data_IF_480391266531
#
_entry.id   IF_480391266531
#
_cell.length_a   1.000
_cell.length_b   1.000
_cell.length_c   1.000
_cell.angle_alpha   90.00
_cell.angle_beta   90.00
_cell.angle_gamma   90.00
#
_symmetry.space_group_name_H-M   'P 1'
#
loop_
_entity.id
_entity.type
_entity.pdbx_description
1 polymer ?
#
# COMPACT_ATOMS: atom_id res chain seq x y z
N UNK A 1 0.31 -0.10 7.54
CA UNK A 1 -0.20 -1.73 7.82
C UNK A 1 -2.10 -1.25 8.15
N UNK A 2 -2.47 -2.60 7.61
CA UNK A 2 -4.32 -2.60 7.14
C UNK A 2 -4.40 -2.39 8.66
N UNK A 3 -5.58 -1.88 8.42
CA UNK A 3 -6.10 -1.63 10.05
C UNK A 3 -7.42 -2.46 10.09
N UNK A 4 -6.87 -3.63 10.42
CA UNK A 4 -7.55 -5.26 10.88
C UNK A 4 -8.28 -4.79 12.04
N UNK A 5 -9.48 -5.31 12.58
CA UNK A 5 -10.09 -5.16 13.83
C UNK A 5 -11.07 -3.21 13.86
N UNK A 6 -10.58 -2.97 13.05
CA UNK A 6 -11.15 -1.18 12.88
C UNK A 6 -12.72 -1.40 12.35
N UNK A 7 -12.84 -2.40 11.90
CA UNK A 7 -14.09 -2.63 10.80
C UNK A 7 -15.55 -3.13 11.70
N UNK A 8 -16.41 -2.54 11.17
CA UNK A 8 -17.78 -3.05 11.65
C UNK A 8 -17.78 -4.63 11.68
N UNK A 9 -18.64 -5.26 12.51
CA UNK A 9 -19.16 -6.23 12.15
C UNK A 9 -19.94 -7.24 10.98
N UNK A 10 -19.12 -7.94 10.55
CA UNK A 10 -19.20 -8.73 9.07
C UNK A 10 -21.08 -8.50 8.54
N UNK A 11 -21.04 -8.12 7.98
CA UNK A 11 -22.55 -8.84 7.47
C UNK A 11 -22.63 -9.89 6.36
N UNK A 12 -23.39 -10.16 6.87
CA UNK A 12 -23.55 -12.29 6.56
C UNK A 12 -24.66 -12.25 5.04
N UNK A 13 -26.09 -11.29 5.32
CA UNK A 13 -26.82 -11.60 4.62
C UNK A 13 -27.69 -10.08 4.53
N UNK A 14 -27.38 -9.10 3.46
CA UNK A 14 -27.89 -7.79 3.06
C UNK A 14 -29.00 -7.67 3.62
N UNK A 15 -30.11 -8.42 3.30
CA UNK A 15 -31.37 -8.75 3.58
C UNK A 15 -31.65 -8.31 4.94
N UNK A 16 -30.78 -8.25 5.95
CA UNK A 16 -31.10 -8.28 7.11
C UNK A 16 -30.90 -7.07 7.87
N UNK A 17 -30.31 -5.97 6.58
CA UNK A 17 -29.93 -4.22 7.09
C UNK A 17 -31.17 -3.86 7.04
N UNK A 18 -32.03 -3.53 7.76
CA UNK A 18 -32.74 -2.54 8.24
C UNK A 18 -32.44 -1.33 7.88
N UNK A 19 -31.76 -0.71 8.26
CA UNK A 19 -31.08 1.15 7.79
C UNK A 19 -29.75 1.02 6.89
N UNK A 20 -29.57 1.72 5.89
CA UNK A 20 -27.98 2.00 5.17
C UNK A 20 -27.24 2.88 6.42
N UNK A 21 -26.39 1.94 6.78
CA UNK A 21 -24.73 2.47 7.65
C UNK A 21 -23.86 3.24 6.49
N UNK A 22 -23.41 4.20 6.99
CA UNK A 22 -22.14 4.72 6.16
C UNK A 22 -20.77 3.95 6.18
N UNK A 23 -20.69 2.82 6.88
CA UNK A 23 -19.32 2.05 6.98
C UNK A 23 -20.10 0.62 6.88
N UNK A 24 -20.09 -0.16 5.96
CA UNK A 24 -20.20 -1.38 5.79
C UNK A 24 -18.73 -2.54 5.73
N UNK A 25 -19.00 -3.68 6.45
CA UNK A 25 -17.68 -4.84 6.05
C UNK A 25 -19.23 -6.16 5.51
N UNK A 26 -18.56 -6.88 4.37
CA UNK A 26 -18.71 -7.85 3.35
C UNK A 26 -17.70 -8.90 3.43
N UNK A 27 -18.09 -9.83 3.18
CA UNK A 27 -16.69 -11.08 2.85
C UNK A 27 -17.59 -11.88 1.52
N UNK A 28 -16.42 -12.74 0.74
CA UNK A 28 -17.17 -13.47 -0.61
C UNK A 28 -18.46 -14.62 -0.50
N UNK A 29 -18.61 -14.66 1.05
CA UNK A 29 -19.86 -15.68 1.35
C UNK A 29 -21.18 -14.85 1.71
N UNK A 30 -20.91 -13.55 1.75
CA UNK A 30 -22.28 -12.32 1.96
C UNK A 30 -22.93 -12.91 0.64
N UNK A 31 -24.71 -12.99 1.09
CA UNK A 31 -25.83 -13.10 0.12
C UNK A 31 -26.17 -11.38 0.08
N UNK A 32 -27.30 -12.02 -1.04
CA UNK A 32 -27.98 -10.71 -1.37
C UNK A 32 -26.82 -9.23 -1.26
N UNK A 33 -26.37 -9.42 -2.80
CA UNK A 33 -25.05 -8.35 -2.80
C UNK A 33 -25.68 -7.54 -3.97
N UNK A 34 -26.79 -7.84 -4.40
CA UNK A 34 -27.53 -6.81 -5.51
C UNK A 34 -28.09 -5.64 -4.29
N UNK A 35 -28.52 -6.36 -3.00
CA UNK A 35 -28.87 -4.61 -2.26
C UNK A 35 -28.11 -3.79 -2.10
N UNK A 36 -26.92 -3.76 -2.58
CA UNK A 36 -25.52 -3.07 -2.15
C UNK A 36 -25.56 -1.51 -3.12
N UNK A 37 -26.69 -2.13 -4.38
CA UNK A 37 -27.24 -1.21 -5.54
C UNK A 37 -28.31 -0.07 -4.75
N UNK A 38 -28.83 -0.22 -3.91
CA UNK A 38 -30.46 0.24 -2.99
C UNK A 38 -29.47 1.05 -2.09
N UNK A 39 -27.78 1.20 -1.61
CA UNK A 39 -26.49 1.92 -0.53
C UNK A 39 -25.52 2.55 -1.35
N UNK A 40 -26.34 3.72 -2.02
CA UNK A 40 -25.59 4.74 -2.58
C UNK A 40 -25.03 5.42 -1.80
N UNK A 41 -25.30 5.96 -0.41
CA UNK A 41 -24.50 6.70 0.57
C UNK A 41 -23.54 5.86 1.34
N UNK A 42 -23.19 4.85 0.96
CA UNK A 42 -21.70 4.22 1.41
C UNK A 42 -20.44 4.71 0.99
N UNK A 43 -19.72 5.48 2.43
CA UNK A 43 -18.50 5.97 1.91
C UNK A 43 -17.22 5.25 2.13
N UNK A 44 -17.80 3.83 3.44
CA UNK A 44 -16.40 3.18 3.33
C UNK A 44 -17.08 1.80 3.08
N UNK A 45 -16.51 0.88 2.62
CA UNK A 45 -16.81 -0.43 2.59
C UNK A 45 -15.23 -1.22 2.99
N UNK A 46 -15.55 -2.43 3.76
CA UNK A 46 -14.59 -3.47 3.97
C UNK A 46 -15.24 -4.66 3.08
N UNK A 47 -13.93 -5.01 2.51
CA UNK A 47 -14.28 -6.91 1.68
C UNK A 47 -13.24 -7.91 2.00
N UNK A 48 -13.98 -8.79 2.75
CA UNK A 48 -12.65 -9.84 3.44
C UNK A 48 -13.04 -11.17 2.33
N UNK A 49 -11.66 -11.68 2.01
CA UNK A 49 -11.50 -12.82 1.29
C UNK A 49 -12.71 -12.97 0.25
N UNK A 50 -12.44 -12.46 -0.72
CA UNK A 50 -12.96 -12.77 -2.00
C UNK A 50 -12.42 -13.17 -3.02
N UNK A 51 -12.75 -14.27 -4.19
CA UNK A 51 -12.54 -14.48 -5.61
C UNK A 51 -12.81 -13.35 -6.53
N UNK A 52 -12.23 -13.58 -7.71
CA UNK A 52 -12.29 -12.51 -8.60
C UNK A 52 -13.79 -12.34 -9.34
N UNK A 53 -14.65 -13.30 -8.95
CA UNK A 53 -15.78 -13.45 -9.52
C UNK A 53 -16.84 -12.40 -8.13
N UNK A 54 -16.47 -12.44 -7.06
CA UNK A 54 -17.16 -11.61 -6.26
C UNK A 54 -16.62 -10.30 -5.92
N UNK A 55 -15.40 -10.55 -6.24
CA UNK A 55 -14.65 -8.96 -6.36
C UNK A 55 -15.48 -8.03 -7.47
N UNK A 56 -15.35 -8.23 -8.68
CA UNK A 56 -16.17 -8.16 -9.93
C UNK A 56 -17.96 -7.42 -9.66
N UNK A 57 -18.54 -8.46 -8.77
CA UNK A 57 -19.85 -8.82 -8.40
C UNK A 57 -20.15 -7.36 -7.49
N UNK A 58 -19.13 -7.47 -6.28
CA UNK A 58 -19.43 -6.26 -5.72
C UNK A 58 -18.98 -4.98 -5.96
N UNK A 59 -18.06 -4.47 -6.99
CA UNK A 59 -17.89 -3.51 -7.36
C UNK A 59 -18.04 -2.90 -8.88
N UNK A 60 -19.39 -3.86 -8.85
CA UNK A 60 -20.37 -3.41 -9.98
C UNK A 60 -22.06 -2.57 -9.22
N UNK A 61 -21.85 -3.16 -7.87
CA UNK A 61 -23.23 -2.83 -7.14
C UNK A 61 -22.93 -1.11 -6.57
N UNK A 62 -21.58 -0.96 -6.03
CA UNK A 62 -21.43 -0.13 -4.88
C UNK A 62 -20.29 0.41 -5.64
N UNK A 63 -20.02 2.04 -4.84
CA UNK A 63 -18.63 2.99 -5.36
C UNK A 63 -18.15 4.06 -4.03
N UNK A 64 -17.96 3.20 -3.12
CA UNK A 64 -17.45 3.87 -2.06
C UNK A 64 -16.35 5.02 -2.41
N UNK A 65 -16.39 5.85 -1.43
CA UNK A 65 -14.96 6.74 -1.41
C UNK A 65 -13.89 6.10 -1.09
N UNK A 66 -13.99 5.04 0.42
CA UNK A 66 -12.86 4.23 1.12
C UNK A 66 -13.28 3.16 1.01
N UNK A 67 -12.35 2.01 0.42
CA UNK A 67 -12.54 0.82 0.21
C UNK A 67 -10.82 -0.11 0.81
N UNK A 68 -11.62 -0.41 2.04
CA UNK A 68 -10.25 -1.59 2.35
C UNK A 68 -10.82 -3.35 1.85
N UNK A 69 -10.02 -3.92 1.63
CA UNK A 69 -9.47 -5.35 1.14
C UNK A 69 -9.11 -5.88 1.71
N UNK A 70 -9.53 -7.29 2.08
CA UNK A 70 -8.34 -7.88 3.01
C UNK A 70 -8.57 -9.44 2.83
N UNK A 71 -7.28 -10.23 2.15
CA UNK A 71 -7.25 -11.47 1.81
C UNK A 71 -8.11 -11.37 0.37
N UNK A 72 -7.44 -11.52 -0.85
CA UNK A 72 -8.16 -11.41 -1.99
C UNK A 72 -7.61 -12.46 -2.61
N UNK A 73 -8.29 -13.54 -3.80
CA UNK A 73 -7.45 -14.09 -4.70
C UNK A 73 -8.26 -13.57 -6.21
N UNK A 74 -7.67 -12.39 -6.88
CA UNK A 74 -7.95 -11.61 -7.60
C UNK A 74 -7.06 -11.28 -8.78
N UNK A 75 -6.86 -11.55 -9.70
CA UNK A 75 -5.84 -11.27 -10.42
C UNK A 75 -5.95 -9.97 -11.56
N UNK A 76 -7.41 -9.64 -12.06
CA UNK A 76 -7.86 -8.75 -12.74
C UNK A 76 -8.66 -7.31 -11.22
N UNK A 77 -7.51 -6.48 -11.57
CA UNK A 77 -8.21 -5.37 -10.79
C UNK A 77 -8.67 -4.34 -11.38
N UNK A 78 -9.23 -4.07 -12.87
CA UNK A 78 -9.48 -3.51 -13.90
C UNK A 78 -11.38 -3.24 -13.46
N UNK A 79 -11.96 -3.85 -12.55
CA UNK A 79 -13.13 -3.30 -11.74
C UNK A 79 -12.91 -2.26 -10.92
N UNK A 80 -11.88 -1.80 -10.77
CA UNK A 80 -11.51 -0.74 -9.51
C UNK A 80 -11.64 0.73 -10.46
N UNK A 81 -11.22 0.53 -11.80
CA UNK A 81 -11.82 1.77 -12.76
C UNK A 81 -13.11 2.44 -12.95
N UNK A 82 -13.89 1.64 -12.51
CA UNK A 82 -15.59 2.27 -12.81
C UNK A 82 -15.80 2.89 -11.19
N UNK A 83 -14.59 3.08 -10.22
CA UNK A 83 -14.72 3.68 -9.03
C UNK A 83 -13.85 5.45 -9.02
N UNK A 84 -14.79 6.03 -9.73
CA UNK A 84 -14.29 7.77 -10.32
C UNK A 84 -14.51 8.40 -8.95
N UNK A 85 -14.94 8.01 -7.84
CA UNK A 85 -15.27 8.75 -7.00
C UNK A 85 -14.44 7.94 -5.22
N UNK A 86 -13.51 7.14 -5.76
CA UNK A 86 -12.39 6.65 -4.75
C UNK A 86 -11.69 7.18 -4.29
N UNK A 87 -11.20 7.73 -3.27
CA UNK A 87 -10.74 9.03 -2.20
C UNK A 87 -9.33 8.07 -1.82
N UNK A 88 -9.74 6.44 -0.67
CA UNK A 88 -8.44 6.19 -0.79
C UNK A 88 -8.83 4.61 -0.58
N UNK A 89 -7.81 3.48 -1.20
CA UNK A 89 -7.79 2.07 -1.46
C UNK A 89 -6.86 2.01 -0.34
N UNK A 90 -7.01 1.06 0.31
CA UNK A 90 -6.15 -0.38 1.60
C UNK A 90 -6.64 -1.68 0.98
N UNK A 91 -5.40 -1.87 0.48
CA UNK A 91 -5.64 -3.46 0.18
C UNK A 91 -4.24 -4.37 0.35
N UNK A 92 -4.62 -5.39 1.33
CA UNK A 92 -3.85 -5.98 1.99
C UNK A 92 -4.22 -7.60 1.53
N UNK A 93 -2.50 -8.52 1.02
CA UNK A 93 -3.30 -9.74 1.18
C UNK A 93 -3.58 -10.42 -0.12
N UNK A 94 -2.74 -10.07 -1.47
CA UNK A 94 -3.15 -10.81 -2.50
C UNK A 94 -2.10 -11.42 -3.51
N UNK A 95 -2.50 -12.58 -3.70
CA UNK A 95 -1.54 -13.77 -3.85
C UNK A 95 -1.73 -13.89 -5.80
N UNK A 96 -2.63 -12.74 -6.45
CA UNK A 96 -2.63 -13.33 -7.84
C UNK A 96 -2.22 -11.92 -8.64
N UNK A 97 -2.85 -10.99 -8.25
CA UNK A 97 -2.87 -9.97 -9.12
C UNK A 97 -1.18 -9.51 -9.31
N UNK A 98 -0.61 -9.29 -10.85
CA UNK A 98 0.72 -9.43 -11.25
C UNK A 98 1.10 -7.70 -11.50
N UNK A 99 -0.09 -6.90 -12.19
CA UNK A 99 -0.43 -5.02 -12.39
C UNK A 99 -1.10 -4.47 -11.29
N UNK A 100 -1.42 -3.33 -11.14
CA UNK A 100 -2.19 -2.44 -11.64
C UNK A 100 -3.23 -2.71 -12.12
N UNK A 101 -4.60 -1.56 -11.74
CA UNK A 101 -5.24 -1.43 -13.04
C UNK A 101 -4.90 0.38 -13.64
N UNK A 102 -6.06 0.01 -14.50
CA UNK A 102 -5.59 2.08 -14.78
C UNK A 102 -6.02 3.08 -14.15
N UNK A 103 -4.97 3.29 -13.18
CA UNK A 103 -5.29 4.78 -12.09
C UNK A 103 -5.63 5.77 -12.91
N UNK A 104 -5.83 6.06 -14.16
CA UNK A 104 -6.47 7.41 -14.95
C UNK A 104 -8.19 7.67 -14.90
N UNK A 105 -8.75 6.61 -14.17
CA UNK A 105 -10.35 6.59 -14.10
C UNK A 105 -9.96 7.58 -12.24
N UNK A 106 -9.41 7.19 -11.56
CA UNK A 106 -9.22 7.15 -9.91
C UNK A 106 -8.97 8.93 -9.99
N UNK A 107 -9.00 9.84 -10.42
CA UNK A 107 -8.94 11.30 -10.27
C UNK A 107 -8.82 11.31 -8.77
N UNK A 108 -9.68 11.38 -8.27
CA UNK A 108 -9.72 11.65 -6.41
C UNK A 108 -8.87 10.73 -5.76
N UNK A 109 -8.27 9.78 -6.07
CA UNK A 109 -7.50 8.73 -5.10
C UNK A 109 -6.02 9.93 -4.42
N UNK A 110 -6.57 9.59 -3.33
CA UNK A 110 -5.21 10.74 -2.18
C UNK A 110 -4.68 10.10 -1.31
N UNK A 111 -4.86 8.52 -0.88
CA UNK A 111 -4.41 7.10 -0.38
C UNK A 111 -4.32 6.03 -0.73
N UNK A 112 -3.28 5.43 -1.18
CA UNK A 112 -3.23 4.54 -1.76
C UNK A 112 -2.15 3.21 -0.98
N UNK A 113 -2.70 2.21 -0.28
CA UNK A 113 -1.74 1.09 0.08
C UNK A 113 -1.92 -0.22 -0.29
N UNK A 114 -1.10 -1.07 -0.82
CA UNK A 114 -0.85 -1.98 -1.07
C UNK A 114 0.25 -3.11 -0.24
N UNK A 115 -0.39 -3.91 0.67
CA UNK A 115 0.17 -4.71 1.18
C UNK A 115 0.32 -6.05 1.01
N UNK A 116 1.40 -6.96 1.05
CA UNK A 116 1.59 -8.28 1.10
C UNK A 116 0.98 -9.08 -0.59
N UNK A 117 1.11 -8.02 -1.60
CA UNK A 117 0.95 -8.56 -3.25
C UNK A 117 2.46 -9.31 -3.35
N UNK A 118 1.59 -10.83 -3.11
CA UNK A 118 2.78 -11.96 -3.44
C UNK A 118 3.29 -11.90 -5.03
N UNK A 119 2.40 -11.42 -5.71
CA UNK A 119 2.93 -11.89 -7.08
C UNK A 119 2.55 -10.13 -8.38
N UNK A 120 2.87 -9.00 -7.44
CA UNK A 120 2.57 -7.62 -7.98
C UNK A 120 4.26 -7.17 -8.56
N UNK A 121 4.67 -7.37 -9.61
CA UNK A 121 5.63 -7.05 -10.40
C UNK A 121 6.04 -5.68 -11.08
N UNK A 122 4.50 -5.47 -11.84
CA UNK A 122 4.60 -4.25 -12.31
C UNK A 122 3.57 -3.25 -11.33
N UNK A 123 4.47 -1.98 -11.40
CA UNK A 123 4.00 -0.92 -10.93
C UNK A 123 3.53 0.25 -11.65
N UNK A 124 3.71 -0.05 -12.99
CA UNK A 124 3.64 1.29 -13.93
C UNK A 124 2.46 2.30 -13.69
N UNK A 125 1.35 1.82 -14.00
CA UNK A 125 0.21 2.29 -13.45
C UNK A 125 0.41 3.53 -12.90
N UNK A 126 0.86 3.85 -11.73
CA UNK A 126 0.93 4.56 -10.67
C UNK A 126 1.75 6.03 -10.83
N UNK A 127 1.98 6.03 -12.15
CA UNK A 127 3.02 6.97 -12.83
C UNK A 127 1.80 7.85 -13.50
N UNK A 128 -0.05 7.71 -13.33
CA UNK A 128 -1.02 8.17 -13.43
C UNK A 128 -1.56 9.06 -12.52
N UNK A 129 -1.33 8.60 -11.10
CA UNK A 129 -2.05 8.93 -10.09
C UNK A 129 -1.22 10.37 -9.11
N UNK A 130 -1.45 11.13 -9.96
CA UNK A 130 -0.61 12.53 -9.97
C UNK A 130 -1.21 13.54 -8.68
N UNK A 131 -2.50 12.92 -8.04
CA UNK A 131 -3.11 13.65 -6.88
C UNK A 131 -2.90 12.79 -5.76
N UNK A 132 -1.99 11.61 -5.64
CA UNK A 132 -1.87 11.06 -4.76
C UNK A 132 -0.90 11.81 -3.51
N UNK A 133 -1.35 11.77 -2.31
CA UNK A 133 -0.48 12.20 -1.64
C UNK A 133 0.23 11.40 -0.65
N UNK A 134 -0.48 10.31 -0.32
CA UNK A 134 -0.06 8.82 0.58
C UNK A 134 -0.05 7.42 -0.52
N UNK A 135 1.01 7.08 -0.21
CA UNK A 135 1.69 5.62 -0.74
C UNK A 135 2.24 4.45 -0.03
N UNK A 136 1.82 3.51 0.28
CA UNK A 136 2.12 2.35 0.89
C UNK A 136 2.59 1.41 0.08
N UNK A 137 3.45 0.81 0.03
CA UNK A 137 4.08 -0.33 -1.21
C UNK A 137 4.80 -1.56 0.19
N UNK A 138 4.31 -2.28 0.55
CA UNK A 138 5.10 -2.64 1.45
C UNK A 138 4.69 -4.66 1.49
N UNK A 139 5.83 -5.48 1.37
CA UNK A 139 5.74 -6.94 1.33
C UNK A 139 5.02 -7.13 2.89
N UNK A 140 4.24 -8.40 2.63
CA UNK A 140 3.83 -9.11 3.94
C UNK A 140 5.54 -9.51 4.93
N UNK A 141 4.95 -10.50 6.40
CA UNK A 141 5.74 -10.95 7.13
C UNK A 141 6.59 -11.88 6.72
N UNK A 142 5.98 -12.57 5.65
CA UNK A 142 6.82 -13.75 5.14
C UNK A 142 7.23 -13.87 3.73
N UNK A 143 6.82 -12.61 3.23
CA UNK A 143 6.87 -12.67 1.82
C UNK A 143 7.35 -11.06 1.49
N UNK A 144 8.78 -10.97 0.77
CA UNK A 144 8.93 -9.73 0.48
C UNK A 144 8.05 -9.17 -1.14
N UNK A 145 7.08 -7.62 -1.16
CA UNK A 145 6.82 -7.10 -2.08
C UNK A 145 8.20 -7.13 -3.24
N UNK A 146 7.91 -7.73 -4.63
CA UNK A 146 8.99 -7.93 -5.22
C UNK A 146 8.62 -7.26 -6.79
N UNK A 147 8.76 -6.04 -6.77
CA UNK A 147 8.56 -4.86 -8.29
C UNK A 147 10.09 -4.36 -8.71
N UNK A 148 9.57 -4.53 -9.95
CA UNK A 148 10.54 -4.24 -11.21
C UNK A 148 11.59 -3.45 -11.18
N UNK A 149 10.90 -2.05 -11.04
CA UNK A 149 11.87 -0.25 -10.65
C UNK A 149 10.55 0.21 -9.70
N UNK A 150 11.05 1.39 -9.56
CA UNK A 150 10.56 2.06 -8.55
C UNK A 150 10.28 3.68 -9.72
N UNK A 151 10.92 3.61 -11.17
CA UNK A 151 10.44 4.45 -11.76
C UNK A 151 9.11 5.26 -11.64
N UNK A 152 7.90 4.74 -11.81
CA UNK A 152 6.64 5.53 -12.00
C UNK A 152 6.54 6.10 -11.08
N UNK A 153 6.94 6.05 -9.76
CA UNK A 153 7.08 6.96 -8.52
C UNK A 153 7.76 8.29 -8.90
N UNK A 154 8.45 8.67 -9.73
CA UNK A 154 8.86 10.42 -10.07
C UNK A 154 8.03 10.95 -10.88
N UNK A 155 6.93 10.25 -11.09
CA UNK A 155 5.54 11.51 -11.68
C UNK A 155 4.50 11.57 -10.73
N UNK A 156 5.13 11.55 -8.83
CA UNK A 156 3.91 11.62 -7.77
C UNK A 156 4.11 12.72 -7.22
N UNK A 157 4.57 13.36 -8.45
CA UNK A 157 4.85 15.64 -7.57
C UNK A 157 4.07 15.73 -5.92
N UNK A 158 2.90 15.52 -6.15
CA UNK A 158 2.01 15.71 -4.30
C UNK A 158 2.38 14.52 -3.36
N UNK A 159 3.47 13.46 -3.58
CA UNK A 159 3.41 12.55 -2.66
C UNK A 159 3.64 13.28 -1.43
N UNK A 160 3.30 13.10 -0.26
CA UNK A 160 4.08 13.93 0.87
C UNK A 160 4.50 12.89 2.24
N UNK A 161 4.27 11.50 1.83
CA UNK A 161 3.67 10.30 2.74
C UNK A 161 4.59 9.11 2.10
N UNK A 162 5.57 8.52 1.89
CA UNK A 162 5.53 7.47 1.12
C UNK A 162 5.93 6.15 2.59
N UNK A 163 5.79 5.05 2.44
CA UNK A 163 6.46 4.26 2.72
C UNK A 163 6.67 2.62 1.93
N UNK A 164 8.10 2.30 1.53
CA UNK A 164 8.27 1.39 1.04
C UNK A 164 9.15 0.27 1.98
N UNK A 165 7.90 -0.64 2.46
CA UNK A 165 8.79 -1.53 3.65
C UNK A 165 8.78 -3.00 3.28
N UNK A 166 10.00 -3.76 3.55
CA UNK A 166 9.52 -5.26 2.94
C UNK A 166 9.77 -5.50 1.79
N UNK A 167 10.43 -4.54 1.03
CA UNK A 167 9.77 -4.19 -0.78
C UNK A 167 11.40 -4.65 -1.33
N UNK A 168 11.57 -5.02 -2.46
CA UNK A 168 12.78 -5.73 -3.38
C UNK A 168 12.78 -5.10 -4.47
N UNK A 169 13.17 -4.65 -4.66
CA UNK A 169 13.35 -3.54 -6.60
C UNK A 169 14.40 -4.60 -6.90
N UNK A 170 14.33 -4.58 -8.57
CA UNK A 170 15.13 -5.13 -9.09
C UNK A 170 16.38 -4.80 -9.51
N UNK A 171 16.61 -3.46 -9.57
CA UNK A 171 17.92 -2.62 -9.93
C UNK A 171 18.52 -2.29 -8.65
N UNK A 172 17.40 -2.48 -7.46
CA UNK A 172 18.55 -2.20 -6.15
C UNK A 172 18.59 -0.59 -6.35
N UNK A 173 17.79 0.20 -7.40
CA UNK A 173 17.85 1.51 -7.11
C UNK A 173 16.43 2.48 -6.09
N UNK A 174 16.98 3.36 -5.72
CA UNK A 174 16.14 4.70 -5.15
C UNK A 174 15.93 5.85 -5.67
N UNK A 175 16.85 5.57 -6.64
CA UNK A 175 17.20 7.28 -7.40
C UNK A 175 15.66 8.33 -8.01
N UNK A 176 14.52 7.31 -8.26
CA UNK A 176 13.50 7.46 -9.00
C UNK A 176 13.02 8.55 -7.52
N UNK A 177 12.81 8.12 -6.23
CA UNK A 177 12.35 9.32 -4.95
C UNK A 177 13.36 10.70 -5.16
N UNK A 178 13.80 10.50 -6.04
CA UNK A 178 14.86 12.02 -5.72
C UNK A 178 14.00 13.44 -6.52
N UNK A 179 12.62 13.07 -7.29
CA UNK A 179 11.87 13.62 -7.87
C UNK A 179 10.79 14.19 -6.94
N UNK A 180 11.10 13.37 -5.75
CA UNK A 180 9.27 13.75 -4.69
C UNK A 180 9.57 14.97 -3.57
N UNK A 181 9.82 16.39 -4.31
CA UNK A 181 10.40 17.13 -3.70
C UNK A 181 9.61 17.79 -3.06
N UNK A 182 8.27 16.76 -2.59
CA UNK A 182 6.99 17.68 -1.21
C UNK A 182 7.19 16.34 -0.54
N UNK A 183 8.36 15.66 -0.76
CA UNK A 183 7.89 14.18 0.58
C UNK A 183 8.41 14.89 1.84
N UNK A 184 7.39 14.48 2.80
CA UNK A 184 7.42 15.24 4.08
C UNK A 184 7.88 13.75 5.26
N UNK A 185 7.51 12.91 4.82
CA UNK A 185 8.12 11.73 5.68
C UNK A 185 8.13 9.86 4.58
N UNK A 186 9.41 9.62 4.81
CA UNK A 186 9.60 8.68 4.02
C UNK A 186 10.11 7.23 5.24
N UNK A 187 9.70 6.37 5.01
CA UNK A 187 9.52 5.06 5.64
C UNK A 187 9.88 3.72 4.74
N UNK A 188 11.39 3.13 4.79
CA UNK A 188 11.83 2.06 4.34
C UNK A 188 12.74 1.21 5.13
N UNK A 189 12.43 0.06 4.42
CA UNK A 189 13.84 -0.88 4.43
C UNK A 189 14.88 -0.40 4.56
N UNK A 190 15.93 -1.22 5.39
CA UNK A 190 17.48 -1.24 4.82
C UNK A 190 17.76 -2.04 3.93
N UNK A 191 17.60 -2.89 2.69
CA UNK A 191 17.57 -3.49 2.01
C UNK A 191 18.32 -2.98 0.81
N UNK A 192 18.50 -1.72 0.39
CA UNK A 192 19.27 -0.85 -0.32
C UNK A 192 20.36 -0.64 0.13
N UNK A 193 21.25 0.15 -1.30
CA UNK A 193 22.82 0.13 -0.75
C UNK A 193 22.92 1.52 -0.24
N UNK A 194 24.22 1.65 0.43
CA UNK A 194 24.43 2.94 1.18
C UNK A 194 24.39 4.30 0.49
N UNK A 195 24.76 4.12 -0.85
CA UNK A 195 24.63 5.52 -1.75
C UNK A 195 23.40 5.53 -2.03
N UNK A 196 22.29 4.80 -1.73
CA UNK A 196 21.10 5.27 -2.94
C UNK A 196 20.46 5.97 -1.45
N UNK A 197 20.64 5.42 0.09
CA UNK A 197 20.12 6.76 0.80
C UNK A 197 21.06 7.89 1.62
N UNK A 198 22.37 8.09 1.02
CA UNK A 198 23.20 9.18 1.05
C UNK A 198 22.68 10.11 -0.26
N UNK A 199 22.64 9.52 -1.43
CA UNK A 199 22.16 10.28 -2.27
C UNK A 199 20.70 11.38 -1.86
N UNK A 200 19.70 10.11 -1.59
CA UNK A 200 18.32 10.54 -0.65
C UNK A 200 18.65 11.65 0.44
N UNK A 201 19.40 11.69 1.15
CA UNK A 201 19.59 12.10 2.33
C UNK A 201 19.74 13.61 1.63
N UNK A 202 21.03 13.99 0.56
CA UNK A 202 21.29 15.08 0.37
C UNK A 202 19.99 15.38 -0.54
N UNK A 203 19.19 15.04 -1.41
CA UNK A 203 18.38 16.02 -2.25
C UNK A 203 17.06 16.04 -1.78
N UNK A 204 16.95 15.56 -0.49
CA UNK A 204 15.24 14.97 0.03
C UNK A 204 15.91 16.09 1.49
N UNK A 205 16.28 17.00 1.67
CA UNK A 205 16.61 17.88 3.02
C UNK A 205 15.64 18.23 3.59
N UNK A 206 14.01 17.87 3.08
CA UNK A 206 12.91 18.42 4.63
C UNK A 206 12.21 17.45 4.34
N UNK A 207 12.79 16.03 4.43
CA UNK A 207 11.86 14.85 4.31
C UNK A 207 12.76 14.02 5.64
N UNK A 208 11.63 13.83 6.36
CA UNK A 208 11.87 12.86 7.58
C UNK A 208 12.15 11.42 7.57
N UNK A 209 13.31 11.04 7.14
CA UNK A 209 13.89 9.41 7.20
C UNK A 209 14.71 9.11 7.91
N UNK A 210 14.51 8.07 9.05
CA UNK A 210 15.27 7.69 10.30
C UNK A 210 16.47 6.47 9.63
N UNK A 211 16.42 6.43 8.20
CA UNK A 211 17.70 5.82 7.26
C UNK A 211 18.68 7.15 6.86
N UNK A 212 18.34 8.67 6.81
CA UNK A 212 18.96 9.49 7.14
C UNK A 212 20.59 9.68 6.80
N UNK A 213 20.39 9.20 8.67
CA UNK A 213 21.64 9.09 9.18
C UNK A 213 22.62 7.63 8.74
N UNK A 214 24.04 7.72 9.24
CA UNK A 214 24.79 6.64 8.52
C UNK A 214 24.44 4.95 9.42
N UNK A 215 23.53 5.31 10.75
CA UNK A 215 23.28 3.95 11.53
C UNK A 215 22.04 4.48 12.51
N UNK A 216 21.35 3.45 12.91
CA UNK A 216 19.84 3.79 13.49
C UNK A 216 20.86 2.92 15.22
N UNK A 217 19.98 3.63 16.27
CA UNK A 217 20.17 2.54 16.95
C UNK A 217 18.63 2.01 17.21
N UNK A 218 18.92 0.13 17.41
CA UNK A 218 17.77 -0.35 17.67
C UNK A 218 17.34 -0.52 19.11
N UNK A 219 16.20 -0.47 19.34
CA UNK A 219 15.69 -1.32 20.47
C UNK A 219 16.13 -2.59 21.07
N UNK A 220 15.80 -3.47 19.95
CA UNK A 220 15.99 -4.38 20.50
C UNK A 220 17.45 -5.43 19.65
N UNK A 221 18.58 -5.74 20.45
CA UNK A 221 19.67 -5.58 20.13
C UNK A 221 19.70 -7.41 19.10
N UNK A 222 20.12 -7.25 18.38
CA UNK A 222 20.64 -9.04 17.59
C UNK A 222 21.71 -9.13 17.99
N UNK A 223 21.74 -10.19 18.83
CA UNK A 223 23.35 -11.08 19.41
C UNK A 223 24.07 -10.05 20.08
N UNK A 224 23.47 -9.16 21.21
CA UNK A 224 24.39 -8.24 21.65
C UNK A 224 24.80 -6.69 21.15
N UNK A 225 24.46 -6.61 19.45
CA UNK A 225 24.45 -5.28 18.88
C UNK A 225 23.23 -4.67 18.30
N UNK A 226 23.03 -3.01 19.00
CA UNK A 226 22.19 -2.39 18.87
C UNK A 226 22.75 -1.60 18.09
N UNK A 227 23.70 -1.29 17.13
CA UNK A 227 23.85 -0.62 16.11
C UNK A 227 23.30 -0.76 14.57
N UNK A 228 22.53 -0.79 14.04
CA UNK A 228 22.72 -1.03 12.52
C UNK A 228 23.02 -0.03 11.77
N UNK A 229 23.97 -0.42 10.73
CA UNK A 229 24.89 0.55 9.72
C UNK A 229 23.72 0.74 8.43
N UNK A 230 23.51 1.85 7.96
CA UNK A 230 22.93 1.93 6.77
C UNK A 230 23.15 1.52 5.98
N UNK A 231 22.39 0.71 5.22
CA UNK A 231 22.73 0.10 3.97
C UNK A 231 22.63 -1.92 3.54
N UNK A 232 22.41 -1.85 2.72
CA UNK A 232 22.24 -3.68 2.34
C UNK A 232 23.96 -3.84 2.35
N UNK A 233 23.32 -5.23 3.48
CA UNK A 233 24.82 -6.05 4.00
C UNK A 233 25.71 -5.10 4.40
N UNK A 234 25.38 -4.27 5.05
CA UNK A 234 26.53 -3.45 6.59
C UNK A 234 25.99 -4.35 7.73
N UNK A 235 26.86 -4.25 8.47
CA UNK A 235 26.96 -4.64 9.91
C UNK A 235 26.16 -4.35 10.59
N UNK A 236 25.95 -4.93 12.09
CA UNK A 236 25.20 -4.68 12.79
C UNK A 236 26.83 -4.81 13.64
N UNK A 237 26.75 -3.61 14.72
CA UNK A 237 28.20 -3.21 15.73
C UNK A 237 27.36 -3.12 16.44
N UNK A 238 28.37 -3.53 17.99
CA UNK A 238 27.55 -2.98 19.46
C UNK A 238 28.13 -1.95 20.03
N UNK A 239 27.03 -0.92 20.48
CA UNK A 239 27.63 0.44 20.90
C UNK A 239 28.46 1.09 21.67
N UNK A 240 28.61 -0.51 22.59
CA UNK A 240 29.84 0.16 23.47
C UNK A 240 31.07 -1.11 23.52
N UNK A 241 31.54 -1.57 22.31
CA UNK A 241 32.48 -2.44 21.67
C UNK A 241 32.87 -1.43 20.78
N UNK A 242 32.38 -1.62 19.24
CA UNK A 242 33.21 -1.06 18.24
C UNK A 242 33.06 0.55 17.76
#
# INVERSE_FOLDING_TARGET
>A
MFPIGEQPKIIKDLKTLENMPDELAINGKTKSLERLASFSEINKLWIFTVNQKQFETILNYIKPKILYIYEMRVEDLSPLEKLTDIEEIHMDWNTKATTLWDLTHNIKLISLSIEDFSKLGNVDPLKHSKNLEKLNLSGGIWNSLNIDTLEPLKYLSNLKELTLMNIKVKDESLGHLSYLHQLQELNISNQFPTEEYARLSVILKNTKCDFFQPYIKMSDPIDHRNIMVIGKRKPFLNSDTD
#
